data_IF_698912568114
#
_entry.id   IF_698912568114
#
_cell.length_a   1.000
_cell.length_b   1.000
_cell.length_c   1.000
_cell.angle_alpha   90.00
_cell.angle_beta   90.00
_cell.angle_gamma   90.00
#
_symmetry.space_group_name_H-M   'P 1'
#
loop_
_entity.id
_entity.type
_entity.pdbx_description
1 polymer ?
#
# COMPACT_ATOMS: atom_id res chain seq x y z
N UNK A 1 15.01 17.48 21.70
CA UNK A 1 14.16 17.98 21.11
C UNK A 1 13.41 18.40 21.96
N UNK A 2 13.03 19.08 22.74
CA UNK A 2 12.09 19.91 23.16
C UNK A 2 12.99 21.27 23.44
N UNK A 3 14.27 21.16 23.77
CA UNK A 3 15.53 22.36 23.65
C UNK A 3 15.51 22.85 22.29
N UNK A 4 15.10 21.81 21.44
CA UNK A 4 16.27 22.12 20.10
C UNK A 4 14.89 23.16 19.38
N UNK A 5 13.50 23.01 20.22
CA UNK A 5 12.24 23.94 19.57
C UNK A 5 12.62 24.53 19.95
N UNK A 6 12.79 25.09 21.37
CA UNK A 6 12.80 26.38 22.07
C UNK A 6 13.66 27.11 21.44
N UNK A 7 14.84 27.06 21.53
CA UNK A 7 16.14 27.78 20.61
C UNK A 7 15.18 28.18 18.96
N UNK A 8 13.99 27.64 18.36
CA UNK A 8 13.76 28.25 17.36
C UNK A 8 14.94 28.61 16.13
N UNK A 9 15.42 27.75 15.59
CA UNK A 9 16.88 27.42 14.97
C UNK A 9 15.99 27.46 13.80
N UNK A 10 16.59 28.91 12.87
CA UNK A 10 16.16 28.55 11.41
C UNK A 10 16.45 27.58 10.72
N UNK A 11 15.31 27.10 9.70
CA UNK A 11 16.33 26.04 8.71
C UNK A 11 16.40 26.86 7.54
N UNK A 12 17.79 26.75 7.04
CA UNK A 12 18.43 27.51 6.15
C UNK A 12 17.78 26.09 4.53
N UNK A 13 17.46 26.80 3.42
CA UNK A 13 17.18 26.31 2.32
C UNK A 13 17.99 26.80 1.31
N UNK A 14 19.47 26.01 0.57
CA UNK A 14 19.97 26.52 -0.34
C UNK A 14 20.08 25.87 -1.69
N UNK A 15 20.51 26.23 -2.87
CA UNK A 15 20.25 25.44 -3.90
C UNK A 15 21.57 25.53 -4.40
N UNK A 16 22.53 24.33 -4.60
CA UNK A 16 23.93 24.13 -4.67
C UNK A 16 23.85 22.91 -6.17
N UNK A 17 25.21 23.64 -6.65
CA UNK A 17 25.50 22.35 -7.83
C UNK A 17 25.51 21.05 -7.13
N UNK A 18 25.68 19.87 -7.80
CA UNK A 18 25.78 18.13 -7.61
C UNK A 18 27.22 17.87 -7.07
N UNK A 19 27.90 18.64 -7.31
CA UNK A 19 29.12 18.23 -7.03
C UNK A 19 29.78 18.91 -5.92
N UNK A 20 28.93 20.06 -5.23
CA UNK A 20 28.94 20.66 -4.23
C UNK A 20 28.59 19.82 -3.19
N UNK A 21 27.08 19.07 -3.32
CA UNK A 21 26.18 19.06 -2.47
C UNK A 21 27.11 17.45 -2.04
N UNK A 22 27.75 16.39 -3.31
CA UNK A 22 28.16 15.43 -3.04
C UNK A 22 29.50 15.76 -1.83
N UNK A 23 29.79 16.61 -2.12
CA UNK A 23 31.68 16.78 -1.69
C UNK A 23 30.93 17.49 0.07
N UNK A 24 29.92 18.27 0.27
CA UNK A 24 29.29 18.01 1.62
C UNK A 24 28.65 17.23 2.19
N UNK A 25 28.09 15.96 1.46
CA UNK A 25 27.61 14.85 1.85
C UNK A 25 29.04 13.92 2.62
N UNK A 26 29.77 14.30 1.98
CA UNK A 26 31.35 13.50 2.45
C UNK A 26 31.83 14.18 3.89
N UNK A 27 32.06 15.32 3.70
CA UNK A 27 32.15 15.83 4.95
C UNK A 27 31.35 15.27 6.03
N UNK A 28 29.81 14.52 5.66
CA UNK A 28 29.03 14.96 7.10
C UNK A 28 28.66 12.99 6.78
N UNK A 29 29.69 12.10 6.47
CA UNK A 29 29.11 10.93 6.14
C UNK A 29 28.44 9.52 5.77
N UNK A 30 27.37 10.55 4.47
CA UNK A 30 26.03 10.74 4.15
C UNK A 30 26.17 9.39 2.69
N UNK A 31 27.00 8.57 2.75
CA UNK A 31 27.21 7.49 1.73
C UNK A 31 26.02 7.34 0.90
N UNK A 32 24.86 6.98 1.73
CA UNK A 32 23.49 6.63 1.24
C UNK A 32 23.02 8.17 0.28
N UNK A 33 23.08 9.22 0.43
CA UNK A 33 22.89 10.19 -0.44
C UNK A 33 23.67 10.23 -1.65
N UNK A 34 25.30 10.12 -1.46
CA UNK A 34 26.56 10.21 -2.36
C UNK A 34 26.15 9.41 -3.47
N UNK A 35 25.59 7.81 -3.02
CA UNK A 35 25.25 6.63 -4.03
C UNK A 35 23.96 7.04 -4.98
N UNK A 36 22.81 7.76 -4.36
CA UNK A 36 21.93 8.24 -4.69
C UNK A 36 22.03 9.45 -5.63
N UNK A 37 22.82 10.59 -5.57
CA UNK A 37 22.93 11.54 -6.36
C UNK A 37 24.14 11.10 -7.24
N UNK A 38 24.93 10.47 -7.20
CA UNK A 38 25.83 9.47 -8.78
C UNK A 38 24.94 9.43 -9.60
N UNK A 39 23.40 8.29 -9.18
CA UNK A 39 22.85 7.89 -10.53
C UNK A 39 21.90 8.99 -10.74
N UNK A 40 21.81 10.33 -10.57
CA UNK A 40 20.68 11.44 -10.92
C UNK A 40 21.19 12.44 -11.83
N UNK A 41 20.35 12.91 -12.76
CA UNK A 41 21.11 13.69 -13.92
C UNK A 41 20.59 15.13 -13.88
N UNK A 42 20.25 15.43 -12.14
CA UNK A 42 19.82 16.85 -11.87
C UNK A 42 21.62 18.12 -11.70
N UNK A 43 21.51 18.82 -12.47
CA UNK A 43 22.45 19.95 -12.40
C UNK A 43 22.38 20.27 -10.83
N UNK A 44 21.32 20.89 -10.22
CA UNK A 44 21.79 21.49 -8.93
C UNK A 44 20.61 20.55 -7.57
N UNK A 45 21.08 20.20 -6.74
CA UNK A 45 20.62 20.06 -5.79
C UNK A 45 20.01 20.87 -4.61
N UNK A 46 18.58 20.82 -3.79
CA UNK A 46 18.25 21.42 -2.72
C UNK A 46 19.08 20.52 -1.44
N UNK A 47 19.88 21.67 -0.45
CA UNK A 47 20.37 21.35 0.50
C UNK A 47 19.42 22.29 1.74
N UNK A 48 19.58 21.68 3.00
CA UNK A 48 18.97 22.12 4.12
C UNK A 48 20.15 22.04 5.53
N UNK A 49 20.15 23.25 5.80
CA UNK A 49 20.99 23.96 7.20
C UNK A 49 20.46 23.80 8.16
N UNK A 50 20.26 23.01 9.16
CA UNK A 50 19.52 23.77 10.81
C UNK A 50 21.03 23.58 11.95
N UNK A 51 21.37 24.89 12.28
CA UNK A 51 22.78 24.90 12.94
C UNK A 51 24.00 24.13 12.43
N UNK A 52 24.99 23.49 12.73
CA UNK A 52 25.28 23.06 12.06
C UNK A 52 25.37 21.86 11.48
N UNK A 53 23.99 21.47 11.41
CA UNK A 53 23.29 20.06 11.11
C UNK A 53 23.35 20.43 9.06
N UNK A 54 24.05 19.62 8.16
CA UNK A 54 23.66 19.71 6.96
C UNK A 54 22.54 18.26 6.37
N UNK A 55 21.22 18.32 5.59
CA UNK A 55 20.87 17.71 5.27
C UNK A 55 20.35 17.68 3.64
N UNK A 56 19.48 16.51 3.21
CA UNK A 56 18.74 16.61 1.85
C UNK A 56 16.92 16.49 2.70
N UNK A 57 15.74 17.10 2.27
CA UNK A 57 14.83 16.28 2.76
C UNK A 57 14.05 16.28 0.85
N UNK A 58 13.29 15.18 0.67
CA UNK A 58 12.47 14.89 -0.41
C UNK A 58 10.70 16.32 -0.19
N UNK A 59 10.56 16.50 0.77
CA UNK A 59 9.75 17.73 1.02
C UNK A 59 10.00 18.99 1.37
N UNK A 60 9.00 19.30 1.60
CA UNK A 60 9.23 20.85 2.52
C UNK A 60 9.51 21.23 3.78
N UNK A 61 10.62 21.42 4.07
CA UNK A 61 10.48 21.74 5.66
C UNK A 61 9.83 22.96 6.45
N UNK A 62 9.35 23.04 7.40
CA UNK A 62 9.30 24.21 8.25
C UNK A 62 10.22 25.34 8.21
N UNK A 63 10.02 26.54 8.28
CA UNK A 63 11.12 28.17 8.17
C UNK A 63 12.06 27.84 9.66
N UNK A 64 11.37 27.11 10.46
CA UNK A 64 12.14 27.08 11.86
C UNK A 64 11.74 26.28 12.62
N UNK A 65 12.63 25.61 13.40
CA UNK A 65 12.83 24.08 14.33
C UNK A 65 11.37 24.33 15.51
N UNK A 66 10.94 25.51 15.33
CA UNK A 66 9.58 26.14 16.84
C UNK A 66 8.41 25.89 16.24
N UNK A 67 8.34 25.75 15.19
CA UNK A 67 7.04 25.08 14.67
C UNK A 67 6.58 23.30 14.98
N UNK A 68 7.58 22.74 15.26
CA UNK A 68 7.06 21.51 15.79
C UNK A 68 6.98 21.35 17.72
N UNK A 69 5.79 22.44 17.59
CA UNK A 69 5.90 22.24 18.94
C UNK A 69 5.03 21.53 19.78
N UNK A 70 3.86 20.55 18.91
CA UNK A 70 3.50 19.15 19.65
C UNK A 70 4.21 17.84 18.92
N UNK A 71 4.75 17.31 20.44
CA UNK A 71 4.99 15.80 20.24
C UNK A 71 5.52 15.05 21.39
N UNK A 72 5.14 13.98 21.14
CA UNK A 72 5.67 13.36 22.33
C UNK A 72 6.59 12.50 21.83
N UNK A 73 7.49 11.38 22.47
CA UNK A 73 8.61 10.57 22.39
C UNK A 73 8.56 9.09 23.57
N UNK A 74 8.33 8.23 22.98
CA UNK A 74 8.15 7.24 23.58
C UNK A 74 9.40 6.31 23.19
N UNK A 75 9.81 5.85 24.47
CA UNK A 75 11.03 4.60 23.88
C UNK A 75 10.24 3.36 23.56
N UNK A 76 10.57 2.60 22.31
CA UNK A 76 10.03 1.35 22.00
C UNK A 76 11.15 0.21 21.14
N UNK A 77 11.76 -0.48 22.40
CA UNK A 77 12.89 -0.79 21.98
C UNK A 77 13.04 -1.59 20.58
N UNK A 78 14.02 -1.45 19.42
CA UNK A 78 15.51 -0.91 20.07
C UNK A 78 15.31 0.74 19.09
N UNK A 79 14.36 1.51 19.41
CA UNK A 79 14.21 2.44 19.05
C UNK A 79 13.55 3.39 19.86
N UNK A 80 12.83 4.58 18.84
CA UNK A 80 11.88 5.32 19.53
C UNK A 80 10.77 5.39 18.56
N UNK A 81 9.49 5.85 19.36
CA UNK A 81 8.35 6.19 18.64
C UNK A 81 8.15 7.89 18.58
N UNK A 82 7.63 8.19 17.82
CA UNK A 82 7.78 9.86 17.33
C UNK A 82 6.39 10.17 16.76
N UNK A 83 5.17 10.63 18.54
CA UNK A 83 4.23 11.26 17.87
C UNK A 83 3.92 12.57 18.06
N UNK A 84 2.99 12.47 16.51
CA UNK A 84 2.58 14.06 15.88
C UNK A 84 1.14 14.41 16.08
N UNK A 85 0.36 15.43 15.99
CA UNK A 85 -0.73 15.60 15.17
C UNK A 85 -0.62 15.04 13.83
N UNK A 86 -1.44 14.65 13.58
CA UNK A 86 -1.83 14.49 12.35
C UNK A 86 -3.29 15.26 11.38
N UNK A 87 -3.15 15.58 10.59
CA UNK A 87 -4.60 16.26 9.54
C UNK A 87 -5.85 16.06 10.47
N UNK A 88 -6.02 15.04 11.05
CA UNK A 88 -7.46 15.04 11.28
C UNK A 88 -7.57 14.94 12.98
N UNK A 89 -6.22 15.13 13.39
CA UNK A 89 -6.16 15.05 14.93
C UNK A 89 -6.53 16.77 15.90
N UNK A 90 -7.31 17.36 15.08
CA UNK A 90 -6.92 18.71 15.30
C UNK A 90 -5.90 19.32 16.11
N UNK A 91 -4.76 19.14 15.84
CA UNK A 91 -3.00 19.36 16.59
C UNK A 91 -3.47 19.04 17.69
N UNK A 92 -4.28 17.86 18.08
CA UNK A 92 -3.86 16.76 19.65
C UNK A 92 -2.69 15.85 19.45
N UNK A 93 -2.02 15.13 20.15
CA UNK A 93 -1.08 13.74 19.70
C UNK A 93 -2.65 12.92 20.13
N UNK A 94 -2.01 11.98 19.19
CA UNK A 94 -2.99 10.51 18.95
C UNK A 94 -2.40 9.87 19.73
N UNK A 95 -3.31 8.88 20.54
CA UNK A 95 -3.07 8.24 21.23
C UNK A 95 -2.04 6.97 20.91
N UNK A 96 -1.37 6.51 21.62
CA UNK A 96 -0.34 5.48 21.03
C UNK A 96 -1.32 4.42 21.10
N UNK A 97 -1.47 3.23 20.05
CA UNK A 97 -1.86 2.56 19.70
C UNK A 97 -0.09 1.13 19.44
N UNK A 98 -0.11 0.06 20.42
CA UNK A 98 1.07 -1.02 20.34
C UNK A 98 0.69 -1.43 18.55
N UNK A 99 1.51 -1.32 17.67
CA UNK A 99 1.32 -2.50 16.64
C UNK A 99 2.36 -3.56 15.74
N UNK A 100 2.62 -4.56 16.96
CA UNK A 100 3.27 -5.25 16.91
C UNK A 100 3.84 -6.46 15.57
N UNK A 101 2.52 -6.74 15.01
CA UNK A 101 2.17 -7.64 13.37
C UNK A 101 2.96 -6.19 12.31
N UNK A 102 2.85 -4.86 12.79
CA UNK A 102 3.17 -4.18 11.79
C UNK A 102 4.17 -4.02 11.70
N UNK A 103 5.57 -3.33 12.94
CA UNK A 103 6.69 -3.33 13.39
C UNK A 103 7.30 -4.26 12.70
N UNK A 104 6.83 -5.78 12.96
CA UNK A 104 7.75 -6.82 12.61
C UNK A 104 7.60 -6.85 11.23
N UNK A 105 6.39 -6.67 10.42
CA UNK A 105 6.54 -6.74 8.93
C UNK A 105 7.97 -5.55 8.54
N UNK A 106 7.77 -4.50 9.43
CA UNK A 106 8.60 -3.23 8.92
C UNK A 106 10.19 -3.67 8.47
N UNK A 107 10.69 -4.61 10.02
CA UNK A 107 12.06 -5.22 10.22
C UNK A 107 11.91 -5.74 8.96
N UNK A 108 11.21 -7.06 9.04
CA UNK A 108 11.12 -7.99 8.04
C UNK A 108 11.25 -7.87 6.59
N UNK A 109 11.10 -6.56 6.61
CA UNK A 109 11.16 -5.68 4.77
C UNK A 109 12.79 -4.76 4.53
N UNK A 110 12.73 -4.47 5.87
CA UNK A 110 14.28 -4.01 6.01
C UNK A 110 15.30 -5.32 5.73
N UNK A 111 14.98 -5.82 6.72
CA UNK A 111 16.27 -7.27 6.84
C UNK A 111 16.50 -7.61 4.73
N UNK A 112 15.54 -8.02 4.30
CA UNK A 112 15.29 -8.42 3.11
C UNK A 112 15.81 -7.22 2.01
N UNK A 113 15.74 -6.08 2.19
CA UNK A 113 16.41 -4.65 1.45
C UNK A 113 17.72 -4.83 1.78
N UNK A 114 18.07 -4.89 2.82
CA UNK A 114 19.43 -5.46 3.24
C UNK A 114 20.47 -6.75 2.57
N UNK A 115 20.05 -7.76 2.34
CA UNK A 115 20.43 -8.74 1.74
C UNK A 115 19.91 -8.82 0.04
N UNK A 116 19.76 -7.48 -0.48
CA UNK A 116 19.32 -7.56 -2.05
C UNK A 116 20.09 -6.27 -2.16
N UNK A 117 21.06 -5.74 -1.30
CA UNK A 117 21.74 -4.53 -1.60
C UNK A 117 21.13 -3.56 -1.89
N UNK A 118 19.80 -3.47 -1.84
CA UNK A 118 18.74 -2.73 -1.83
C UNK A 118 17.99 -1.68 -0.59
N UNK A 119 18.99 -1.15 0.13
CA UNK A 119 18.48 -0.14 1.60
C UNK A 119 17.67 1.23 0.79
N UNK A 120 18.76 1.17 -0.12
CA UNK A 120 18.18 2.67 -0.48
C UNK A 120 18.31 2.89 -2.21
N UNK A 121 17.00 4.03 -2.32
CA UNK A 121 17.20 4.07 -3.66
C UNK A 121 18.14 4.45 -4.81
N UNK A 122 19.42 4.80 -4.57
CA UNK A 122 20.84 5.14 -5.06
C UNK A 122 21.41 3.38 -5.41
N UNK A 123 21.06 2.20 -4.89
CA UNK A 123 21.53 0.88 -4.90
C UNK A 123 20.44 0.86 -6.44
N UNK A 124 19.17 0.63 -5.81
CA UNK A 124 18.48 0.21 -6.76
C UNK A 124 18.74 0.45 -8.41
N UNK A 125 19.18 2.56 -8.43
CA UNK A 125 19.49 2.58 -9.73
C UNK A 125 20.96 2.45 -9.86
N UNK A 126 22.16 1.96 -9.14
CA UNK A 126 23.06 1.45 -9.89
C UNK A 126 22.48 0.64 -10.31
N UNK A 127 21.38 -0.39 -9.97
CA UNK A 127 21.33 -1.99 -10.04
C UNK A 127 21.00 -1.84 -11.78
N UNK A 128 20.06 -0.62 -11.81
CA UNK A 128 19.23 -0.62 -13.18
C UNK A 128 20.25 0.18 -14.23
N UNK A 129 21.04 0.97 -13.89
CA UNK A 129 22.59 1.31 -14.89
C UNK A 129 23.19 0.39 -15.20
N UNK A 130 23.35 -0.01 -14.64
CA UNK A 130 24.56 -1.56 -14.34
C UNK A 130 23.78 -2.57 -15.31
N UNK A 131 22.75 -2.77 -15.47
CA UNK A 131 21.72 -3.89 -16.18
C UNK A 131 21.54 -5.03 -15.24
N UNK A 132 21.97 -5.35 -14.09
CA UNK A 132 21.66 -5.91 -13.21
C UNK A 132 20.00 -5.84 -12.20
N UNK A 133 19.14 -5.02 -12.85
CA UNK A 133 17.79 -4.93 -12.83
C UNK A 133 16.96 -6.18 -12.79
N UNK A 134 17.68 -7.09 -13.83
CA UNK A 134 16.65 -8.51 -14.13
C UNK A 134 16.88 -9.39 -13.00
N UNK A 135 18.19 -9.48 -12.21
CA UNK A 135 18.13 -10.36 -10.56
C UNK A 135 17.66 -9.90 -10.15
N UNK A 136 17.43 -8.56 -9.69
CA UNK A 136 16.56 -7.80 -8.25
C UNK A 136 15.12 -8.30 -9.06
N UNK A 137 14.51 -8.63 -10.03
CA UNK A 137 13.42 -8.68 -10.38
C UNK A 137 12.84 -10.13 -9.50
N UNK A 138 13.65 -10.95 -10.10
CA UNK A 138 13.62 -12.21 -10.45
C UNK A 138 13.54 -12.82 -8.49
N UNK A 139 14.62 -11.76 -8.14
CA UNK A 139 14.79 -12.08 -6.01
C UNK A 139 13.26 -11.84 -5.29
N UNK A 140 13.05 -10.75 -6.31
CA UNK A 140 11.53 -9.95 -5.68
C UNK A 140 10.63 -10.67 -5.12
N UNK A 141 10.33 -11.37 -6.78
CA UNK A 141 9.40 -11.77 -7.20
C UNK A 141 9.11 -13.75 -6.56
N UNK A 142 10.42 -14.20 -6.58
CA UNK A 142 10.72 -15.15 -5.97
C UNK A 142 10.21 -15.06 -4.46
N UNK A 143 10.49 -14.26 -3.75
CA UNK A 143 9.94 -14.22 -2.39
C UNK A 143 8.68 -13.66 -2.09
N UNK A 144 7.95 -13.10 -3.03
CA UNK A 144 6.60 -12.89 -2.91
C UNK A 144 5.84 -14.00 -2.87
N UNK A 145 7.07 -14.88 -3.82
CA UNK A 145 5.74 -16.52 -4.07
C UNK A 145 5.94 -17.02 -2.93
N UNK A 146 7.60 -17.10 -2.53
CA UNK A 146 7.50 -18.03 -1.23
C UNK A 146 7.10 -17.61 -0.26
N UNK A 147 6.82 -16.20 -0.17
CA UNK A 147 5.99 -15.74 1.53
C UNK A 147 4.18 -16.82 0.93
N UNK A 148 3.73 -15.94 -0.18
CA UNK A 148 2.43 -16.98 -0.41
C UNK A 148 1.81 -18.34 -0.24
N UNK A 149 3.24 -18.85 -0.64
CA UNK A 149 3.27 -20.52 -0.46
C UNK A 149 3.30 -20.94 1.26
N UNK A 150 4.15 -20.28 1.62
CA UNK A 150 4.17 -20.52 3.06
C UNK A 150 2.77 -19.88 4.18
N UNK A 151 2.22 -18.78 3.64
CA UNK A 151 0.79 -18.86 4.06
C UNK A 151 -0.32 -19.38 3.82
N UNK A 152 -0.38 -20.12 2.26
CA UNK A 152 -1.20 -21.74 2.08
C UNK A 152 -0.53 -22.79 3.02
N UNK A 153 0.58 -22.94 3.39
CA UNK A 153 1.32 -24.06 4.21
C UNK A 153 0.68 -23.79 5.15
N UNK A 154 0.68 -22.84 6.07
CA UNK A 154 0.12 -22.64 7.32
C UNK A 154 -1.78 -22.56 7.78
N UNK A 155 -2.04 -22.09 6.39
CA UNK A 155 -3.39 -22.21 6.25
C UNK A 155 -4.25 -23.80 5.96
N UNK A 156 -3.41 -24.59 5.77
CA UNK A 156 -3.86 -26.11 5.30
C UNK A 156 -2.70 -27.31 6.37
N UNK A 157 -2.23 -26.53 7.96
CA UNK A 157 -2.06 -27.10 8.53
C UNK A 157 -2.85 -27.08 9.74
N UNK A 158 -4.33 -26.33 9.53
CA UNK A 158 -5.12 -26.46 10.38
C UNK A 158 -6.26 -26.88 9.61
N UNK A 159 -6.81 -28.13 9.99
CA UNK A 159 -8.57 -28.20 9.03
C UNK A 159 -9.30 -27.78 9.87
N UNK A 160 -9.73 -26.97 10.80
CA UNK A 160 -10.54 -26.35 11.32
C UNK A 160 -10.73 -25.03 10.05
N UNK A 161 -10.07 -24.59 9.72
CA UNK A 161 -9.77 -23.49 8.76
C UNK A 161 -10.32 -23.55 7.19
N UNK A 162 -11.71 -23.24 7.38
CA UNK A 162 -12.56 -23.21 5.88
C UNK A 162 -12.51 -21.71 5.72
N UNK A 163 -12.63 -20.46 6.26
CA UNK A 163 -12.55 -19.73 5.73
C UNK A 163 -11.44 -18.34 5.81
N UNK A 164 -11.18 -18.01 4.91
CA UNK A 164 -9.77 -16.95 4.65
C UNK A 164 -10.31 -15.37 4.45
N UNK A 165 -10.32 -14.48 5.02
CA UNK A 165 -10.61 -13.36 5.10
C UNK A 165 -9.38 -12.28 5.14
N UNK A 166 -9.37 -11.60 3.64
CA UNK A 166 -8.55 -10.76 3.24
C UNK A 166 -8.49 -9.32 3.31
N UNK A 167 -8.12 -8.55 3.38
CA UNK A 167 -8.19 -6.98 3.23
C UNK A 167 -6.91 -6.69 3.56
N UNK A 168 -7.24 -5.68 3.31
CA UNK A 168 -6.49 -3.95 3.08
C UNK A 168 -6.57 -2.73 2.11
N UNK A 169 -6.02 -1.92 2.27
CA UNK A 169 -6.91 -0.47 1.95
C UNK A 169 -6.49 -0.44 0.07
N UNK A 170 -6.89 0.16 -0.67
CA UNK A 170 -7.22 0.65 -1.96
C UNK A 170 -5.56 0.51 -2.50
N UNK A 171 -5.70 -0.22 -3.30
CA UNK A 171 -4.28 -0.56 -4.48
C UNK A 171 -3.50 -1.27 -3.66
N UNK A 172 -3.36 -2.11 -3.10
CA UNK A 172 -2.94 -3.13 -2.06
C UNK A 172 -2.59 -4.54 -2.78
N UNK A 173 -3.23 -4.29 -3.86
CA UNK A 173 -2.86 -5.76 -4.40
C UNK A 173 -3.76 -7.11 -4.16
N UNK A 174 -4.74 -7.13 -3.44
CA UNK A 174 -5.38 -7.39 -2.49
C UNK A 174 -6.41 -8.62 -3.63
N UNK A 175 -6.62 -8.35 -4.59
CA UNK A 175 -7.31 -9.19 -5.69
C UNK A 175 -6.28 -10.30 -6.05
N UNK A 176 -5.16 -9.86 -6.76
CA UNK A 176 -3.98 -10.51 -7.26
C UNK A 176 -3.51 -11.27 -6.33
N UNK A 177 -3.16 -11.13 -5.10
CA UNK A 177 -2.90 -12.14 -3.93
C UNK A 177 -3.57 -13.14 -3.40
N UNK A 178 -5.36 -12.83 -3.58
CA UNK A 178 -5.96 -13.72 -3.23
C UNK A 178 -6.04 -14.88 -4.30
N UNK A 179 -6.06 -14.31 -5.62
CA UNK A 179 -5.97 -15.46 -6.62
C UNK A 179 -4.53 -16.18 -6.55
N UNK A 180 -3.38 -15.82 -6.25
CA UNK A 180 -2.05 -16.59 -6.19
C UNK A 180 -2.03 -17.06 -5.00
N UNK A 181 -2.89 -16.82 -4.02
CA UNK A 181 -3.13 -17.58 -2.96
C UNK A 181 -3.83 -18.84 -3.21
N UNK A 182 -4.72 -18.53 -3.84
CA UNK A 182 -6.03 -19.62 -4.03
C UNK A 182 -5.17 -20.72 -4.92
N UNK A 183 -3.83 -20.55 -5.93
CA UNK A 183 -2.92 -21.26 -6.68
C UNK A 183 -2.70 -22.36 -5.46
N UNK A 184 -1.77 -21.92 -4.86
CA UNK A 184 -1.08 -22.43 -3.73
C UNK A 184 -2.26 -23.24 -2.94
N UNK A 185 -2.85 -22.74 -2.13
CA UNK A 185 -4.18 -23.58 -1.70
C UNK A 185 -4.06 -25.01 -2.43
N UNK A 186 -4.25 -24.34 -4.07
CA UNK A 186 -4.68 -26.18 -4.48
C UNK A 186 -3.38 -26.93 -4.66
N UNK A 187 -2.17 -26.40 -5.02
CA UNK A 187 -1.40 -27.60 -4.83
C UNK A 187 -0.94 -28.06 -3.38
N UNK A 188 -1.85 -27.42 -2.37
CA UNK A 188 -2.09 -28.18 -1.22
C UNK A 188 -2.79 -29.40 -1.30
N UNK A 189 -3.87 -29.14 -2.43
CA UNK A 189 -4.90 -30.35 -2.21
C UNK A 189 -6.15 -29.95 -1.85
N UNK A 190 -6.42 -28.39 -1.72
CA UNK A 190 -7.26 -27.58 -1.34
C UNK A 190 -8.05 -27.02 -2.55
N UNK A 191 -9.58 -26.69 -2.72
CA UNK A 191 -10.43 -26.48 -3.99
C UNK A 191 -11.43 -25.12 -3.06
N UNK A 192 -9.84 -24.05 -3.20
CA UNK A 192 -10.80 -22.73 -2.50
C UNK A 192 -11.45 -21.92 -3.73
N UNK A 193 -12.54 -21.37 -3.34
CA UNK A 193 -13.56 -20.58 -4.00
C UNK A 193 -13.56 -19.08 -3.33
N UNK A 194 -13.22 -18.17 -4.47
CA UNK A 194 -13.45 -16.80 -4.17
C UNK A 194 -14.53 -16.08 -4.35
N UNK A 195 -14.82 -15.65 -2.75
CA UNK A 195 -16.56 -14.20 -3.22
C UNK A 195 -15.97 -13.17 -2.70
N UNK A 196 -16.44 -12.37 -3.63
CA UNK A 196 -16.16 -10.80 -3.38
C UNK A 196 -16.99 -10.09 -2.51
N UNK A 197 -16.82 -9.67 -1.24
CA UNK A 197 -17.43 -8.66 -0.54
C UNK A 197 -18.24 -7.65 -1.33
N UNK A 198 -17.24 -7.24 -2.16
CA UNK A 198 -18.26 -5.84 -3.37
C UNK A 198 -19.64 -6.20 -3.82
N UNK A 199 -19.59 -8.21 -3.97
CA UNK A 199 -20.56 -8.39 -4.96
C UNK A 199 -21.97 -8.55 -3.83
N UNK A 200 -21.70 -8.20 -2.51
CA UNK A 200 -22.68 -8.03 -1.34
C UNK A 200 -23.40 -6.65 -1.25
N UNK A 201 -23.18 -5.46 -1.39
CA UNK A 201 -23.17 -4.38 -1.52
C UNK A 201 -24.70 -4.16 -1.43
N UNK A 202 -25.61 -3.56 -0.96
CA UNK A 202 -26.76 -3.25 -1.07
C UNK A 202 -27.17 -2.20 -2.14
N UNK A 203 -28.63 -1.92 -2.88
CA UNK A 203 -28.48 -1.07 -4.13
C UNK A 203 -28.10 0.40 -3.80
N UNK A 204 -27.67 1.10 -4.74
CA UNK A 204 -27.25 2.80 -4.11
C UNK A 204 -27.97 3.37 -3.92
N UNK A 205 -29.59 3.38 -3.74
CA UNK A 205 -30.69 3.90 -3.38
C UNK A 205 -30.88 3.57 -1.40
N UNK A 206 -29.71 2.37 -1.34
CA UNK A 206 -30.32 1.74 -0.07
C UNK A 206 -28.72 2.03 0.91
N UNK A 207 -27.58 2.35 0.10
CA UNK A 207 -26.51 2.88 0.22
C UNK A 207 -26.36 3.76 1.87
N UNK A 208 -25.69 3.77 2.61
CA UNK A 208 -26.02 4.87 3.57
C UNK A 208 -25.41 6.51 2.96
N UNK A 209 -25.74 7.43 3.65
CA UNK A 209 -25.40 8.81 3.21
C UNK A 209 -24.11 9.01 4.40
N UNK A 210 -23.01 9.76 3.54
CA UNK A 210 -21.65 10.50 4.67
C UNK A 210 -21.93 11.52 5.35
N UNK A 211 -21.12 12.28 5.64
CA UNK A 211 -21.18 13.75 6.12
C UNK A 211 -21.90 14.61 5.27
N UNK A 212 -21.62 14.47 4.29
CA UNK A 212 -21.76 15.70 2.76
C UNK A 212 -23.35 15.36 2.31
N UNK A 213 -24.04 14.22 2.62
CA UNK A 213 -25.31 13.70 1.99
C UNK A 213 -24.83 12.45 0.59
N UNK A 214 -23.62 12.35 0.50
CA UNK A 214 -23.55 11.22 -0.91
C UNK A 214 -22.64 9.69 -0.03
N UNK A 215 -23.16 8.53 -1.05
CA UNK A 215 -23.22 7.93 -1.08
C UNK A 215 -21.82 7.45 -0.43
N UNK A 216 -22.03 6.74 1.13
CA UNK A 216 -20.73 5.99 1.47
C UNK A 216 -20.96 4.49 1.17
N UNK A 217 -20.23 3.97 0.25
CA UNK A 217 -19.81 2.61 -0.21
C UNK A 217 -18.75 2.22 0.40
N UNK A 218 -17.78 3.23 1.54
CA UNK A 218 -16.46 2.54 2.08
C UNK A 218 -16.80 2.37 3.79
N UNK A 219 -18.38 2.20 3.48
CA UNK A 219 -19.43 2.05 4.88
C UNK A 219 -19.49 0.59 5.23
N UNK A 220 -19.14 -0.14 6.28
CA UNK A 220 -19.61 -1.58 6.28
C UNK A 220 -21.15 -1.83 6.10
N UNK A 221 -21.88 -1.11 6.31
CA UNK A 221 -23.92 -0.93 6.48
C UNK A 221 -23.81 -0.78 4.60
N UNK A 222 -22.61 -0.57 3.83
CA UNK A 222 -22.84 -0.60 2.54
C UNK A 222 -23.11 -1.93 1.93
N UNK A 223 -22.93 -2.73 3.06
CA UNK A 223 -22.95 -4.23 2.51
C UNK A 223 -24.35 -4.99 2.81
N UNK A 224 -24.86 -5.87 2.23
CA UNK A 224 -25.85 -6.55 2.97
C UNK A 224 -25.16 -8.15 4.05
N UNK A 225 -25.02 -7.40 4.74
CA UNK A 225 -24.35 -8.01 5.94
C UNK A 225 -25.28 -9.25 6.75
N UNK A 226 -26.53 -9.33 6.21
CA UNK A 226 -27.47 -10.51 6.84
C UNK A 226 -27.69 -11.10 5.86
N UNK A 227 -27.45 -11.27 4.55
CA UNK A 227 -27.79 -11.93 3.41
C UNK A 227 -25.86 -12.58 3.22
N UNK A 228 -25.19 -11.96 3.50
CA UNK A 228 -23.68 -12.35 3.17
C UNK A 228 -23.60 -13.71 4.40
N UNK A 229 -23.81 -13.08 5.55
CA UNK A 229 -24.02 -14.35 6.72
C UNK A 229 -24.31 -15.45 6.54
N UNK A 230 -25.80 -15.22 6.10
CA UNK A 230 -26.59 -16.70 5.91
C UNK A 230 -25.64 -17.11 4.68
N UNK A 231 -25.59 -16.67 3.48
CA UNK A 231 -25.19 -17.26 2.19
C UNK A 231 -24.08 -18.34 2.72
N UNK A 232 -23.25 -17.55 3.79
CA UNK A 232 -21.60 -18.02 4.18
C UNK A 232 -22.32 -19.31 5.27
N UNK A 233 -23.19 -19.20 6.10
CA UNK A 233 -23.76 -20.65 7.05
C UNK A 233 -24.24 -21.69 5.86
N UNK A 234 -24.80 -21.17 5.47
CA UNK A 234 -25.54 -21.96 4.13
C UNK A 234 -24.74 -22.85 3.32
N UNK A 235 -23.42 -22.09 2.88
CA UNK A 235 -22.36 -22.84 2.32
C UNK A 235 -21.65 -23.85 3.35
N UNK A 236 -21.45 -23.67 4.05
CA UNK A 236 -20.37 -24.45 5.56
C UNK A 236 -21.25 -25.25 5.76
N UNK A 237 -22.63 -25.12 5.47
CA UNK A 237 -23.55 -26.39 5.87
C UNK A 237 -23.91 -27.43 5.20
N UNK A 238 -22.60 -27.08 3.55
CA UNK A 238 -23.24 -27.80 2.14
C UNK A 238 -23.76 -27.68 1.77
N UNK A 239 -24.93 -26.59 1.85
CA UNK A 239 -26.08 -26.14 0.67
C UNK A 239 -25.72 -25.50 -0.45
N UNK A 240 -26.19 -25.41 -1.62
CA UNK A 240 -25.96 -25.13 -2.92
C UNK A 240 -26.51 -23.56 -2.63
N UNK A 241 -25.90 -22.32 -3.07
CA UNK A 241 -26.51 -21.11 -3.10
C UNK A 241 -26.21 -20.12 -4.63
N UNK A 242 -26.81 -19.48 -5.47
CA UNK A 242 -26.83 -18.63 -5.89
C UNK A 242 -25.64 -17.28 -5.30
N UNK A 243 -24.07 -17.05 -6.15
CA UNK A 243 -23.46 -15.69 -5.76
C UNK A 243 -24.23 -14.45 -6.08
N UNK A 244 -24.48 -13.47 -5.21
CA UNK A 244 -25.31 -12.52 -5.80
C UNK A 244 -23.79 -11.65 -7.15
N UNK A 245 -24.28 -10.24 -7.48
CA UNK A 245 -23.23 -9.83 -8.54
C UNK A 245 -23.84 -8.03 -8.13
N UNK A 246 -22.83 -7.64 -7.89
CA UNK A 246 -23.03 -6.17 -8.09
C UNK A 246 -22.65 -5.26 -8.99
N UNK A 247 -23.64 -4.75 -9.85
CA UNK A 247 -23.13 -3.79 -10.97
C UNK A 247 -23.13 -2.53 -10.62
N UNK A 248 -21.87 -2.00 -10.64
CA UNK A 248 -21.27 -0.85 -10.44
C UNK A 248 -22.29 0.40 -11.12
N UNK A 249 -22.17 -0.19 -12.40
CA UNK A 249 -22.42 0.95 -13.69
C UNK A 249 -24.00 1.43 -13.36
N UNK A 250 -24.89 0.24 -13.40
CA UNK A 250 -26.42 0.48 -12.61
C UNK A 250 -26.23 0.53 -11.36
N UNK A 251 -25.74 0.60 -10.39
CA UNK A 251 -25.89 0.68 -8.86
C UNK A 251 -26.72 -0.37 -8.14
N UNK A 252 -26.73 -1.30 -8.76
CA UNK A 252 -28.28 -2.63 -8.30
C UNK A 252 -27.79 -3.70 -7.99
N UNK A 253 -27.85 -4.23 -7.32
CA UNK A 253 -27.55 -6.17 -7.62
C UNK A 253 -28.41 -7.00 -8.56
N UNK A 254 -27.51 -7.84 -8.84
CA UNK A 254 -28.41 -8.51 -10.21
C UNK A 254 -28.14 -10.34 -9.45
N UNK A 255 -28.54 -10.92 -10.06
CA UNK A 255 -28.43 -12.94 -9.95
C UNK A 255 -27.38 -13.11 -11.04
N UNK A 256 -26.14 -13.40 -10.02
CA UNK A 256 -25.08 -14.00 -11.08
C UNK A 256 -25.09 -14.98 -12.26
N UNK A 257 -26.15 -15.85 -11.79
CA UNK A 257 -26.29 -17.36 -12.47
C UNK A 257 -25.32 -18.16 -11.90
N UNK A 258 -24.08 -17.75 -11.36
CA UNK A 258 -23.31 -18.56 -10.97
C UNK A 258 -23.82 -19.27 -9.63
N UNK A 259 -23.66 -20.71 -9.93
CA UNK A 259 -23.99 -21.21 -8.12
C UNK A 259 -22.70 -21.99 -7.97
N UNK A 260 -22.55 -22.10 -6.51
CA UNK A 260 -21.77 -22.68 -5.77
C UNK A 260 -21.74 -23.47 -5.02
N UNK A 261 -21.17 -24.29 -4.33
CA UNK A 261 -21.54 -25.27 -3.42
C UNK A 261 -20.15 -25.77 -2.67
N UNK A 262 -19.81 -25.65 -1.65
CA UNK A 262 -18.84 -26.02 -0.83
C UNK A 262 -18.36 -27.61 0.06
N UNK A 263 -17.49 -28.36 0.24
CA UNK A 263 -17.13 -29.09 1.58
C UNK A 263 -16.06 -28.76 2.25
N UNK A 264 -15.63 -29.66 2.93
CA UNK A 264 -14.06 -29.27 3.89
C UNK A 264 -13.43 -29.21 2.89
N UNK A 265 -13.39 -29.67 1.89
CA UNK A 265 -11.63 -29.49 0.91
C UNK A 265 -11.91 -27.90 -0.19
N UNK A 266 -12.79 -27.39 0.44
CA UNK A 266 -13.17 -25.80 -0.24
C UNK A 266 -12.89 -24.75 0.78
N UNK A 267 -12.00 -24.06 1.10
CA UNK A 267 -11.60 -22.91 1.73
C UNK A 267 -12.52 -21.93 1.27
N UNK A 268 -13.16 -21.48 1.51
CA UNK A 268 -13.99 -19.47 1.20
C UNK A 268 -12.64 -18.49 1.40
N UNK A 269 -12.32 -17.79 0.42
CA UNK A 269 -11.52 -16.79 -0.02
C UNK A 269 -12.73 -15.74 0.04
N UNK A 270 -12.48 -14.94 1.27
CA UNK A 270 -12.91 -13.52 1.11
C UNK A 270 -12.24 -12.47 1.21
N UNK A 271 -12.86 -11.51 0.50
CA UNK A 271 -11.61 -10.02 -0.33
C UNK A 271 -12.55 -9.29 -0.14
N UNK A 272 -11.99 -8.07 0.25
CA UNK A 272 -12.88 -6.49 0.75
C UNK A 272 -12.00 -5.80 2.05
N UNK A 273 -12.39 -4.60 1.31
CA UNK A 273 -11.90 -3.33 2.26
C UNK A 273 -12.49 -4.13 3.79
N UNK A 274 -13.12 -4.62 4.49
CA UNK A 274 -13.81 -5.19 5.66
C UNK A 274 -13.46 -6.38 6.42
N UNK A 275 -12.67 -6.61 5.48
CA UNK A 275 -12.36 -8.59 5.94
C UNK A 275 -11.97 -8.41 6.77
N UNK A 276 -11.39 -7.57 7.69
CA UNK A 276 -10.71 -7.85 9.06
C UNK A 276 -11.83 -7.35 9.75
N UNK A 277 -12.81 -6.81 9.75
CA UNK A 277 -13.76 -6.31 10.94
C UNK A 277 -14.45 -7.58 11.08
N UNK A 278 -14.58 -7.63 12.46
CA UNK A 278 -15.38 -8.49 13.39
C UNK A 278 -17.11 -8.86 12.58
N UNK A 279 -17.58 -8.01 12.43
CA UNK A 279 -18.87 -7.88 12.08
C UNK A 279 -19.13 -7.96 10.84
N UNK A 280 -18.26 -8.20 9.74
CA UNK A 280 -18.71 -9.01 8.78
C UNK A 280 -18.68 -10.28 8.45
N UNK A 281 -17.93 -11.16 9.02
CA UNK A 281 -18.63 -12.72 8.92
C UNK A 281 -18.78 -12.97 10.24
N UNK A 282 -19.46 -12.46 10.96
CA UNK A 282 -19.81 -12.34 12.42
C UNK A 282 -20.80 -13.69 12.84
N UNK A 283 -21.49 -14.61 12.03
CA UNK A 283 -21.60 -15.45 12.17
C UNK A 283 -21.14 -17.02 12.62
N UNK A 284 -19.53 -16.89 11.62
CA UNK A 284 -19.01 -17.97 11.54
C UNK A 284 -17.87 -17.60 12.99
N UNK A 285 -17.33 -19.27 13.46
CA UNK A 285 -16.80 -18.82 14.66
C UNK A 285 -15.15 -18.71 13.94
N UNK A 286 -14.84 -17.65 15.18
CA UNK A 286 -13.40 -17.49 15.30
C UNK A 286 -11.91 -18.18 14.78
N UNK A 287 -12.44 -19.55 15.54
CA UNK A 287 -11.69 -20.58 15.17
C UNK A 287 -11.65 -21.09 13.54
N UNK A 288 -12.44 -21.13 12.71
CA UNK A 288 -12.47 -21.50 11.57
C UNK A 288 -12.02 -20.36 10.27
N UNK A 289 -11.74 -18.97 11.04
CA UNK A 289 -11.34 -18.06 10.05
C UNK A 289 -9.49 -18.09 10.51
N UNK A 290 -8.63 -17.41 9.13
CA UNK A 290 -7.88 -17.03 9.02
C UNK A 290 -7.97 -15.69 8.17
N UNK A 291 -6.86 -14.76 8.95
CA UNK A 291 -7.11 -13.34 8.89
C UNK A 291 -6.12 -12.65 8.15
N UNK A 292 -6.18 -12.26 6.74
CA UNK A 292 -4.54 -11.88 6.46
C UNK A 292 -4.53 -10.56 5.75
N UNK A 293 -3.79 -9.83 6.03
CA UNK A 293 -3.75 -7.71 5.99
C UNK A 293 -2.99 -7.68 4.75
N UNK A 294 -3.17 -6.94 3.87
CA UNK A 294 -2.15 -7.04 2.52
C UNK A 294 -2.08 -5.09 2.56
N UNK A 295 -1.07 -4.45 2.42
CA UNK A 295 -0.72 -3.72 1.96
C UNK A 295 0.73 -3.53 1.63
N UNK A 296 1.04 -2.08 0.89
CA UNK A 296 2.30 -2.06 0.60
C UNK A 296 3.19 -1.25 0.99
N UNK A 297 3.53 -2.04 1.86
CA UNK A 297 4.13 -1.43 2.70
C UNK A 297 6.07 -0.95 2.36
N UNK A 298 5.82 0.07 1.67
CA UNK A 298 7.19 0.42 0.77
C UNK A 298 8.57 -0.11 1.79
N UNK A 299 9.50 -0.96 0.91
CA UNK A 299 10.84 -1.26 1.94
C UNK A 299 12.02 -0.81 1.73
N UNK A 300 11.83 0.00 0.74
CA UNK A 300 12.76 1.24 0.02
C UNK A 300 12.64 2.19 0.75
N UNK A 301 13.90 3.13 1.29
CA UNK A 301 13.79 4.64 1.55
C UNK A 301 14.63 5.20 0.35
N UNK A 302 14.50 6.84 0.29
CA UNK A 302 14.90 7.46 -0.95
C UNK A 302 16.53 7.40 -0.35
N UNK A 303 16.95 7.92 0.76
CA UNK A 303 18.12 7.89 1.59
C UNK A 303 17.83 7.45 3.31
N UNK A 304 18.04 7.39 3.80
CA UNK A 304 18.64 7.29 5.63
C UNK A 304 17.29 7.91 6.37
N UNK A 305 16.91 9.34 5.83
CA UNK A 305 16.47 10.06 6.55
C UNK A 305 14.99 10.35 5.73
N UNK A 306 14.85 9.85 4.50
CA UNK A 306 13.71 10.10 3.57
C UNK A 306 12.42 8.74 3.32
N UNK A 307 12.07 8.02 4.06
CA UNK A 307 11.37 7.34 3.88
C UNK A 307 10.30 7.54 2.70
N UNK A 308 10.00 6.43 2.14
CA UNK A 308 8.70 6.05 0.83
C UNK A 308 7.47 6.28 1.50
N UNK A 309 6.60 7.32 1.64
CA UNK A 309 4.88 6.86 2.02
C UNK A 309 4.24 5.81 1.62
N UNK A 310 3.75 5.01 2.38
CA UNK A 310 3.06 3.83 1.81
C UNK A 310 1.97 4.53 1.00
N UNK A 311 1.28 5.59 1.67
CA UNK A 311 -0.11 6.16 0.81
C UNK A 311 0.97 6.85 -0.61
N UNK A 312 1.55 7.35 -0.58
CA UNK A 312 2.20 7.59 -1.93
C UNK A 312 2.49 6.71 -3.09
N UNK A 313 2.95 5.46 -2.62
CA UNK A 313 3.08 4.43 -3.64
C UNK A 313 1.68 3.31 -4.03
N UNK A 314 1.10 3.74 -3.41
CA UNK A 314 -0.76 3.02 -3.05
C UNK A 314 -1.60 4.67 -4.13
N UNK A 315 -1.56 5.46 -3.98
CA UNK A 315 -1.55 6.83 -5.03
C UNK A 315 -1.08 6.34 -6.19
N UNK A 316 0.05 6.13 -6.89
CA UNK A 316 0.68 6.02 -7.65
C UNK A 316 0.33 5.05 -8.13
N UNK A 317 -0.14 3.94 -7.74
CA UNK A 317 -0.42 2.39 -8.36
C UNK A 317 -1.60 2.59 -8.36
N UNK A 318 -2.59 3.04 -7.69
CA UNK A 318 -4.16 3.92 -8.01
C UNK A 318 -3.97 4.55 -8.99
N UNK A 319 -3.05 5.39 -9.70
CA UNK A 319 -3.62 6.05 -10.48
C UNK A 319 -3.14 5.44 -11.81
N UNK A 320 -2.16 4.73 -12.14
CA UNK A 320 -2.19 3.91 -13.35
C UNK A 320 -3.52 2.93 -13.47
N UNK A 321 -3.79 1.94 -12.48
CA UNK A 321 -4.85 1.30 -12.71
C UNK A 321 -6.04 2.07 -13.20
N UNK A 322 -6.97 3.15 -12.57
CA UNK A 322 -7.73 3.92 -12.83
C UNK A 322 -7.76 4.32 -13.97
N UNK A 323 -6.39 4.60 -14.35
CA UNK A 323 -6.55 5.36 -16.15
C UNK A 323 -6.63 4.71 -16.85
N UNK A 324 -6.00 3.52 -16.25
CA UNK A 324 -5.65 2.40 -17.51
C UNK A 324 -7.24 1.35 -17.37
N UNK A 325 -7.34 1.03 -16.23
CA UNK A 325 -8.83 0.06 -16.51
C UNK A 325 -10.13 0.59 -15.98
N UNK A 326 -10.26 1.82 -15.35
CA UNK A 326 -11.52 2.54 -14.82
C UNK A 326 -11.90 3.53 -15.42
N UNK A 327 -11.06 4.48 -16.50
CA UNK A 327 -12.01 5.49 -17.38
C UNK A 327 -11.55 6.50 -16.33
N UNK A 328 -10.99 6.45 -15.57
CA UNK A 328 -11.15 7.81 -14.76
C UNK A 328 -9.53 8.55 -15.05
N UNK A 329 -9.46 9.50 -15.02
CA UNK A 329 -7.94 10.64 -14.73
C UNK A 329 -7.35 10.96 -14.19
N UNK A 330 -6.58 11.64 -14.10
CA UNK A 330 -5.70 11.79 -13.17
C UNK A 330 -6.39 13.01 -11.63
N UNK A 331 -7.14 13.90 -12.49
CA UNK A 331 -7.80 14.59 -11.61
C UNK A 331 -8.96 14.16 -10.79
N UNK A 332 -9.33 13.33 -11.68
CA UNK A 332 -11.09 12.64 -10.90
C UNK A 332 -10.28 11.49 -9.69
N UNK A 333 -8.85 10.62 -9.78
CA UNK A 333 -8.40 9.87 -8.84
C UNK A 333 -8.07 11.08 -7.86
N UNK A 334 -7.98 12.15 -7.90
CA UNK A 334 -6.59 12.98 -6.98
C UNK A 334 -8.53 13.39 -6.43
N UNK A 335 -9.44 13.72 -6.80
CA UNK A 335 -10.77 14.25 -5.94
C UNK A 335 -11.20 13.07 -5.41
N UNK A 336 -11.15 11.64 -5.39
CA UNK A 336 -11.25 10.78 -4.80
C UNK A 336 -10.69 10.34 -3.74
N UNK A 337 -8.87 10.50 -3.79
CA UNK A 337 -8.15 10.00 -2.96
C UNK A 337 -8.71 10.22 -1.32
N UNK A 338 -8.92 11.53 -1.08
CA UNK A 338 -8.79 11.93 0.31
C UNK A 338 -9.85 11.12 0.65
N UNK A 339 -11.23 11.07 0.17
CA UNK A 339 -12.41 10.27 0.52
C UNK A 339 -11.96 8.84 0.67
N UNK A 340 -11.23 8.09 -0.17
CA UNK A 340 -10.96 7.09 0.08
C UNK A 340 -10.35 6.57 1.30
N UNK A 341 -9.02 7.58 1.64
CA UNK A 341 -7.76 7.43 2.71
C UNK A 341 -8.72 7.41 3.98
N UNK A 342 -9.52 8.44 4.26
CA UNK A 342 -10.66 8.74 5.13
C UNK A 342 -11.34 7.29 5.28
N UNK A 343 -11.89 6.83 4.56
CA UNK A 343 -12.39 5.20 4.14
C UNK A 343 -11.75 4.66 5.21
N UNK A 344 -10.24 4.53 4.38
CA UNK A 344 -9.17 3.23 5.01
C UNK A 344 -9.02 3.50 6.68
N UNK A 345 -9.05 5.07 6.79
CA UNK A 345 -8.66 4.98 8.79
C UNK A 345 -9.57 4.60 9.09
N UNK A 346 -10.97 4.88 9.08
CA UNK A 346 -12.12 3.88 9.95
C UNK A 346 -12.28 2.56 9.52
N UNK A 347 -12.33 2.12 8.08
CA UNK A 347 -12.67 0.74 8.03
C UNK A 347 -11.69 -0.13 8.14
N UNK A 348 -10.68 0.00 7.54
CA UNK A 348 -9.36 -0.60 7.46
C UNK A 348 -8.19 -0.74 8.79
N UNK A 349 -7.82 0.57 8.87
CA UNK A 349 -7.06 0.74 10.06
C UNK A 349 -6.75 -0.02 11.17
N UNK A 350 -7.91 0.45 11.97
CA UNK A 350 -8.54 0.06 13.24
C UNK A 350 -8.52 -1.17 13.18
N UNK A 351 -8.26 -2.30 12.27
CA UNK A 351 -8.72 -3.79 12.19
C UNK A 351 -7.52 -4.56 11.58
N UNK A 352 -6.07 -3.73 11.55
CA UNK A 352 -5.69 -4.36 10.99
C UNK A 352 -4.17 -5.53 11.45
N UNK A 353 -4.10 -5.05 12.90
CA UNK A 353 -3.80 -5.75 13.85
C UNK A 353 -4.43 -7.05 13.81
N UNK A 354 -6.27 -7.40 14.15
CA UNK A 354 -6.52 -8.54 13.95
C UNK A 354 -6.49 -9.62 13.11
N UNK A 355 -5.47 -9.28 12.15
CA UNK A 355 -5.01 -10.37 11.03
C UNK A 355 -4.10 -11.26 11.48
N UNK A 356 -4.10 -12.58 11.68
CA UNK A 356 -3.16 -13.47 11.93
C UNK A 356 -2.22 -13.32 10.87
N UNK A 357 -2.04 -12.74 9.52
CA UNK A 357 -0.65 -12.51 9.58
C UNK A 357 -0.81 -11.17 8.04
N UNK A 358 0.15 -10.68 8.11
CA UNK A 358 0.73 -9.59 6.96
C UNK A 358 1.46 -10.19 5.95
N UNK A 359 0.66 -9.48 4.94
CA UNK A 359 1.67 -9.48 3.58
C UNK A 359 2.16 -7.91 2.86
N UNK A 360 3.32 -7.65 2.94
CA UNK A 360 3.57 -6.49 2.26
C UNK A 360 3.80 -6.84 0.85
N UNK A 361 2.51 -6.35 0.00
CA UNK A 361 2.86 -6.70 -1.42
C UNK A 361 3.79 -5.41 -1.94
N UNK A 362 4.59 -4.24 -1.53
CA UNK A 362 5.35 -3.62 -1.92
C UNK A 362 6.37 -4.69 -3.17
N UNK A 363 6.90 -3.96 -3.99
CA UNK A 363 7.75 -4.88 -4.90
C UNK A 363 9.27 -3.80 -5.00
N UNK A 364 10.45 -4.22 -4.95
CA UNK A 364 11.34 -3.18 -4.31
C UNK A 364 11.78 -1.94 -5.88
N UNK A 365 11.51 -2.71 -6.88
CA UNK A 365 11.56 -1.92 -8.63
C UNK A 365 10.24 -1.46 -8.82
N UNK A 366 9.05 -1.64 -8.39
CA UNK A 366 7.77 -1.04 -8.46
C UNK A 366 8.01 0.14 -9.25
N UNK A 367 8.24 1.28 -8.14
CA UNK A 367 7.93 2.85 -8.49
C UNK A 367 9.31 3.16 -9.61
N UNK A 368 10.51 2.17 -9.71
CA UNK A 368 11.06 2.73 -11.23
C UNK A 368 10.00 2.21 -12.49
N UNK A 369 9.39 1.43 -12.47
CA UNK A 369 8.03 0.94 -13.08
C UNK A 369 6.76 1.95 -13.62
N UNK A 370 6.31 1.87 -12.32
CA UNK A 370 5.29 3.00 -12.76
C UNK A 370 4.65 4.17 -12.57
N UNK A 371 6.42 4.99 -12.45
CA UNK A 371 6.56 6.04 -13.08
C UNK A 371 6.51 6.25 -14.38
N UNK A 372 6.77 5.57 -15.50
CA UNK A 372 6.63 6.24 -17.06
C UNK A 372 4.99 6.10 -17.27
N UNK A 373 4.17 5.31 -16.51
CA UNK A 373 2.68 5.47 -16.50
C UNK A 373 2.35 6.48 -15.81
N UNK A 374 3.12 7.28 -14.93
CA UNK A 374 2.54 8.20 -14.22
C UNK A 374 2.92 9.52 -14.18
N UNK A 375 4.32 9.30 -14.82
CA UNK A 375 4.51 10.93 -14.85
C UNK A 375 4.01 11.79 -16.10
N UNK A 376 3.51 10.95 -17.01
CA UNK A 376 3.08 11.88 -18.13
C UNK A 376 1.27 12.42 -17.77
N UNK A 377 0.73 11.96 -16.40
CA UNK A 377 -0.29 12.07 -16.60
C UNK A 377 -0.35 13.24 -15.26
N UNK A 378 0.73 13.26 -14.27
CA UNK A 378 1.02 14.13 -13.53
C UNK A 378 1.39 15.33 -14.39
N UNK A 379 2.25 15.16 -15.08
CA UNK A 379 2.42 16.22 -16.30
C UNK A 379 1.58 17.17 -16.84
N UNK A 380 0.11 16.77 -16.72
CA UNK A 380 -1.16 16.95 -17.63
C UNK A 380 -1.84 18.19 -16.89
N UNK A 381 -1.43 18.23 -14.83
CA UNK A 381 -1.67 18.86 -14.08
C UNK A 381 -0.78 20.46 -14.02
N UNK A 382 -1.40 21.40 -14.76
CA UNK A 382 -0.48 22.74 -14.74
C UNK A 382 -0.83 23.98 -12.49
N UNK A 383 -0.76 24.85 -13.38
CA UNK A 383 -0.86 25.75 -12.41
C UNK A 383 -1.90 26.42 -11.69
N UNK A 384 -2.64 26.02 -12.64
CA UNK A 384 -4.08 26.60 -12.47
C UNK A 384 -5.11 25.49 -11.65
N UNK A 385 -4.37 24.34 -11.43
CA UNK A 385 -5.32 22.97 -10.66
C UNK A 385 -5.22 23.03 -9.43
N UNK A 386 -5.98 22.76 -8.62
CA UNK A 386 -5.57 23.05 -7.10
C UNK A 386 -4.52 22.00 -6.50
N UNK A 387 -4.51 21.15 -7.76
CA UNK A 387 -3.87 19.52 -7.45
C UNK A 387 -2.07 19.92 -7.65
N UNK A 388 -2.19 21.30 -8.24
CA UNK A 388 -0.48 21.55 -8.49
C UNK A 388 0.08 21.00 -7.85
N UNK A 389 0.32 21.44 -7.06
CA UNK A 389 1.50 21.17 -5.66
C UNK A 389 1.56 19.82 -5.55
N UNK A 390 0.39 18.88 -5.01
CA UNK A 390 0.65 17.20 -4.76
C UNK A 390 1.69 16.89 -6.28
N UNK A 391 1.03 17.51 -7.65
CA UNK A 391 1.75 16.75 -8.55
C UNK A 391 3.27 17.07 -8.66
N UNK A 392 3.58 18.32 -8.27
CA UNK A 392 5.10 18.65 -8.49
C UNK A 392 6.04 17.85 -7.38
N UNK A 393 4.91 17.91 -6.42
CA UNK A 393 5.56 16.64 -5.06
C UNK A 393 5.60 15.47 -5.95
N UNK A 394 4.82 14.65 -5.98
CA UNK A 394 4.97 12.87 -6.92
C UNK A 394 5.91 13.70 -8.33
N UNK A 395 6.12 14.20 -8.88
CA UNK A 395 6.76 14.16 -10.11
C UNK A 395 8.44 14.57 -9.40
N UNK A 396 8.81 15.04 -8.24
CA UNK A 396 9.79 15.18 -7.82
C UNK A 396 9.97 14.05 -7.02
N UNK A 397 9.09 13.35 -6.38
CA UNK A 397 9.71 12.04 -5.66
C UNK A 397 10.22 11.27 -6.77
N UNK A 398 9.33 11.00 -7.98
CA UNK A 398 9.92 9.90 -8.68
C UNK A 398 11.01 10.50 -9.84
N UNK A 399 11.55 11.39 -9.81
CA UNK A 399 12.44 12.23 -10.64
C UNK A 399 13.47 11.08 -9.33
N UNK A 400 13.63 10.43 -8.49
CA UNK A 400 15.04 9.92 -7.92
C UNK A 400 14.90 8.38 -8.62
N UNK A 401 14.10 7.94 -9.38
CA UNK A 401 13.97 7.00 -9.80
C UNK A 401 14.58 6.56 -11.62
N UNK A 402 15.55 5.86 -11.44
CA UNK A 402 15.87 5.14 -12.88
C UNK A 402 14.75 4.86 -13.59
N UNK A 403 14.14 4.97 -15.01
CA UNK A 403 13.24 3.97 -15.76
C UNK A 403 13.97 2.43 -15.80
N UNK A 404 12.83 1.55 -15.54
CA UNK A 404 13.15 0.10 -15.90
C UNK A 404 12.10 0.20 -17.50
N UNK A 405 12.98 0.30 -18.73
CA UNK A 405 12.76 0.00 -19.50
C UNK A 405 12.08 -1.18 -20.30
N UNK A 406 12.66 -2.73 -20.04
CA UNK A 406 11.97 -3.73 -20.51
C UNK A 406 10.94 -4.14 -19.62
N UNK A 407 9.86 -3.71 -19.55
CA UNK A 407 8.91 -4.41 -19.15
C UNK A 407 8.22 -6.00 -18.99
N UNK A 408 8.77 -6.73 -20.34
CA UNK A 408 8.94 -8.12 -20.53
C UNK A 408 9.21 -8.74 -19.35
N UNK A 409 10.64 -8.12 -18.49
CA UNK A 409 11.05 -9.06 -17.51
C UNK A 409 10.39 -9.41 -16.29
N UNK A 410 9.18 -8.32 -16.12
CA UNK A 410 8.34 -8.84 -15.21
C UNK A 410 7.71 -9.97 -15.25
N UNK A 411 7.50 -10.96 -14.20
CA UNK A 411 6.71 -12.35 -14.32
C UNK A 411 5.02 -12.12 -14.74
N UNK A 412 3.93 -12.82 -15.32
CA UNK A 412 3.11 -12.07 -15.77
C UNK A 412 2.30 -12.24 -14.59
N UNK A 413 2.93 -12.92 -13.57
CA UNK A 413 1.77 -13.39 -11.78
C UNK A 413 2.70 -12.49 -11.11
N UNK A 414 2.72 -11.35 -11.35
CA UNK A 414 3.55 -10.48 -10.56
C UNK A 414 2.31 -9.47 -9.87
N UNK A 415 2.08 -8.97 -8.83
CA UNK A 415 0.96 -8.38 -8.66
C UNK A 415 1.14 -6.75 -8.92
N UNK A 416 2.33 -6.32 -9.85
CA UNK A 416 2.47 -5.10 -10.34
C UNK A 416 1.72 -5.43 -11.92
N UNK A 417 1.90 -6.69 -12.67
CA UNK A 417 0.68 -6.67 -13.13
C UNK A 417 -0.48 -6.42 -13.50
N UNK A 418 -1.16 -6.12 -12.05
CA UNK A 418 -2.89 -5.27 -12.17
C UNK A 418 -2.86 -4.10 -12.29
N UNK A 419 -1.74 -3.49 -12.47
CA UNK A 419 -1.56 -1.88 -12.11
C UNK A 419 -0.91 -1.44 -14.28
N UNK A 420 -0.16 -2.48 -14.24
CA UNK A 420 0.92 -2.05 -15.57
C UNK A 420 0.40 -3.09 -17.09
N UNK A 421 -0.75 -4.06 -16.80
CA UNK A 421 -0.94 -5.11 -17.76
C UNK A 421 -0.31 -6.02 -17.83
N UNK A 422 -0.44 -6.80 -18.64
CA UNK A 422 0.51 -7.95 -18.38
C UNK A 422 0.19 -9.52 -17.86
N UNK A 423 -0.88 -9.17 -17.40
CA UNK A 423 -1.15 -10.41 -16.28
C UNK A 423 -1.88 -11.46 -16.60
N UNK A 424 -1.40 -12.64 -16.37
CA UNK A 424 -1.74 -14.01 -16.30
C UNK A 424 -3.20 -14.35 -16.08
N UNK A 425 -3.45 -13.68 -15.30
CA UNK A 425 -4.82 -13.80 -14.08
C UNK A 425 -5.68 -12.38 -14.65
N UNK A 426 -6.90 -12.47 -14.87
CA UNK A 426 -7.65 -11.28 -15.37
C UNK A 426 -8.10 -10.99 -14.37
N UNK A 427 -7.58 -9.63 -13.80
CA UNK A 427 -8.35 -9.16 -12.17
C UNK A 427 -8.84 -7.92 -12.55
N UNK A 428 -9.19 -7.42 -13.74
CA UNK A 428 -10.41 -6.01 -13.94
C UNK A 428 -11.66 -6.54 -14.50
#
# INVERSE_FOLDING_TARGET
MREIVEKDIPIIREEVLIEEAISLFEEHGHEDKIRLYNTLEDEKVQVYKIGDHLDRFHGYLAPTTGYVGIFDLKYYYPGAIILFPTTDSNNKLPKFKEQKKLAKVFKDAKEWANILDLAYVGSLNEKIINGEIGEVIRISEALHEKKIAQIADIICEDDDINMILIAGPSSSGKTTFAERLAIHLKVNGKRPIGISVDDYFVNREDTPLDENGEYDFESLEAIDLKQFNEDLVRLLEGEEIELPKYNFVKGIREKSGVKIKVDKDHPIIVEGIHGLNPKLAEYIPEKNKFKIYISALTQLNIDAHNRISTTDTRLIRRTVRDNKYRGNDIFRTFELWDSVTKGEKINIFPYQEEADIMFDSALVYELAVLKKHVVPLLQEIDSSSVYYSEARMLLKFLSYFRDIEDEDIIPPNSILREFIGGADINVH
#
